data_IF_591593835844
#
_entry.id   IF_591593835844
#
_cell.length_a   1.000
_cell.length_b   1.000
_cell.length_c   1.000
_cell.angle_alpha   90.00
_cell.angle_beta   90.00
_cell.angle_gamma   90.00
#
_symmetry.space_group_name_H-M   'P 1'
#
loop_
_entity.id
_entity.type
_entity.pdbx_description
1 polymer ?
#
# COMPACT_ATOMS: atom_id res chain seq x y z
N UNK A 1 7.94 8.51 -1.47
CA UNK A 1 6.90 7.27 -2.25
C UNK A 1 7.78 6.32 -2.60
N UNK A 2 7.43 5.04 -2.53
CA UNK A 2 8.00 3.65 -2.82
C UNK A 2 7.99 3.67 -4.20
N UNK A 3 9.20 3.05 -5.30
CA UNK A 3 8.72 2.93 -6.74
C UNK A 3 8.16 1.48 -6.54
N UNK A 4 7.08 1.83 -7.66
CA UNK A 4 6.53 0.33 -7.94
C UNK A 4 6.57 0.08 -9.27
N UNK A 5 7.02 -1.19 -10.07
CA UNK A 5 7.37 -1.61 -11.06
C UNK A 5 5.58 -2.18 -11.72
N UNK A 6 5.72 -1.71 -12.72
CA UNK A 6 4.07 -1.56 -13.99
C UNK A 6 3.40 -1.53 -12.90
N UNK A 7 3.49 -0.20 -12.51
CA UNK A 7 2.16 0.55 -11.43
C UNK A 7 0.91 0.33 -12.58
N UNK A 8 -0.25 0.12 -12.20
CA UNK A 8 -1.41 0.37 -12.30
C UNK A 8 -2.03 1.42 -11.67
N UNK A 9 -3.15 2.30 -11.47
CA UNK A 9 -3.70 3.61 -10.86
C UNK A 9 -5.29 2.86 -11.06
N UNK A 10 -6.15 3.14 -9.77
CA UNK A 10 -7.49 3.24 -9.94
C UNK A 10 -7.86 4.68 -9.10
N UNK A 11 -8.03 5.21 -9.70
CA UNK A 11 -8.22 6.79 -8.97
C UNK A 11 -9.91 6.92 -9.12
N UNK A 12 -10.60 6.30 -9.42
CA UNK A 12 -12.39 6.27 -8.80
C UNK A 12 -12.25 5.64 -7.27
N UNK A 13 -11.33 4.70 -7.15
CA UNK A 13 -11.32 4.22 -5.45
C UNK A 13 -10.05 4.16 -4.69
N UNK A 14 -9.35 5.27 -5.00
CA UNK A 14 -7.75 5.66 -4.65
C UNK A 14 -6.83 4.87 -4.10
N UNK A 15 -6.70 3.95 -4.88
CA UNK A 15 -5.26 2.87 -4.55
C UNK A 15 -4.79 3.01 -6.10
N UNK A 16 -3.58 2.30 -5.68
CA UNK A 16 -2.33 2.08 -6.79
C UNK A 16 -2.07 0.11 -6.57
N UNK A 17 -1.50 -0.59 -7.32
CA UNK A 17 -0.89 -1.58 -7.70
C UNK A 17 0.37 -2.09 -8.07
N UNK A 18 1.13 -2.85 -7.60
CA UNK A 18 2.36 -2.58 -8.70
C UNK A 18 3.54 -3.49 -7.65
N UNK A 19 4.60 -4.19 -8.42
CA UNK A 19 5.65 -5.24 -7.90
C UNK A 19 6.97 -4.09 -7.35
N UNK A 20 7.32 -4.07 -6.03
CA UNK A 20 8.39 -3.60 -5.28
C UNK A 20 9.56 -4.37 -5.24
N UNK A 21 10.43 -4.11 -6.08
CA UNK A 21 11.87 -4.64 -6.17
C UNK A 21 12.32 -4.74 -5.10
N UNK A 22 12.69 -3.73 -4.39
CA UNK A 22 13.02 -3.09 -2.74
C UNK A 22 12.53 -4.70 -1.68
N UNK A 23 11.17 -4.91 -1.45
CA UNK A 23 10.15 -5.68 -1.06
C UNK A 23 10.17 -7.33 -1.29
N UNK A 24 10.88 -7.19 -2.72
CA UNK A 24 10.14 -8.18 -3.46
C UNK A 24 8.51 -9.10 -3.08
N UNK A 25 7.86 -7.92 -3.21
CA UNK A 25 6.17 -7.97 -3.00
C UNK A 25 5.37 -7.39 -3.93
N UNK A 26 4.40 -7.61 -4.53
CA UNK A 26 3.22 -7.17 -5.01
C UNK A 26 2.62 -6.44 -3.91
N UNK A 27 2.64 -5.35 -3.97
CA UNK A 27 1.41 -3.94 -3.02
C UNK A 27 0.36 -3.45 -3.67
N UNK A 28 -0.14 -3.22 -2.74
CA UNK A 28 -1.63 -2.22 -3.03
C UNK A 28 -1.03 -0.86 -2.32
N UNK A 29 -1.34 0.31 -2.91
CA UNK A 29 -1.18 1.48 -2.11
C UNK A 29 -2.23 2.21 -1.92
N UNK A 30 -3.08 2.64 -0.95
CA UNK A 30 -4.35 3.15 -0.37
C UNK A 30 -3.76 4.27 -0.26
N UNK A 31 -5.24 5.28 -1.02
CA UNK A 31 -4.69 6.83 -0.63
C UNK A 31 -5.92 6.83 0.68
N UNK A 32 -4.98 7.80 1.68
CA UNK A 32 -6.16 8.22 3.15
C UNK A 32 -6.09 9.09 2.94
N UNK A 33 -7.46 9.57 2.43
CA UNK A 33 -8.41 11.19 2.06
C UNK A 33 -8.29 11.90 3.65
N UNK A 34 -8.67 11.49 4.27
CA UNK A 34 -9.74 12.24 5.46
C UNK A 34 -9.01 12.83 6.43
N UNK A 35 -7.63 12.13 6.58
CA UNK A 35 -6.61 12.86 7.67
C UNK A 35 -5.68 13.32 7.79
N UNK A 36 -4.64 13.17 5.95
CA UNK A 36 -3.71 14.10 5.68
C UNK A 36 -3.04 13.72 4.59
N UNK A 37 -3.90 12.94 3.69
CA UNK A 37 -3.41 12.61 2.00
C UNK A 37 -1.96 11.85 1.95
N UNK A 38 -2.38 10.58 2.96
CA UNK A 38 -1.41 9.57 2.70
C UNK A 38 -1.34 8.48 2.67
N UNK A 39 -0.26 7.51 2.24
CA UNK A 39 -0.47 6.35 1.88
C UNK A 39 -0.23 5.47 2.74
N UNK A 40 -1.00 4.02 2.93
CA UNK A 40 -0.93 3.12 3.70
C UNK A 40 -0.39 1.75 2.47
N UNK A 41 0.86 1.10 2.43
CA UNK A 41 1.30 0.06 1.88
C UNK A 41 1.00 -1.52 2.10
N UNK A 42 0.28 -2.10 1.33
CA UNK A 42 -0.42 -3.37 1.85
C UNK A 42 0.52 -4.52 0.84
N UNK A 43 1.03 -5.64 1.64
CA UNK A 43 1.16 -6.86 1.03
C UNK A 43 -0.17 -7.36 0.13
N UNK A 44 -0.14 -7.49 -1.23
CA UNK A 44 -1.18 -8.53 -2.13
C UNK A 44 -0.51 -9.28 -2.93
N UNK A 45 -1.10 -10.88 -3.22
CA UNK A 45 -0.71 -11.96 -3.87
C UNK A 45 -0.54 -10.97 -5.54
N UNK A 46 0.49 -12.09 -6.15
CA UNK A 46 0.32 -11.41 -7.86
C UNK A 46 -1.10 -12.07 -8.38
N UNK A 47 -1.96 -12.99 -7.62
CA UNK A 47 -3.20 -13.29 -8.45
C UNK A 47 -3.97 -11.87 -7.96
N UNK A 48 -4.06 -11.19 -7.11
CA UNK A 48 -4.85 -10.20 -6.46
C UNK A 48 -4.07 -8.79 -7.64
N UNK A 49 -3.03 -8.55 -7.67
CA UNK A 49 -2.30 -7.43 -8.73
C UNK A 49 -2.97 -8.07 -10.38
N UNK A 50 -2.88 -9.21 -10.66
CA UNK A 50 -3.53 -9.39 -12.19
C UNK A 50 -5.26 -9.62 -11.73
N UNK A 51 -5.99 -9.33 -11.21
CA UNK A 51 -7.42 -9.20 -11.01
C UNK A 51 -7.85 -7.43 -11.35
N UNK A 52 -6.55 -6.79 -11.12
CA UNK A 52 -6.73 -5.33 -11.49
C UNK A 52 -8.06 -5.08 -12.49
N UNK A 53 -8.64 -4.31 -11.88
CA UNK A 53 -9.72 -3.35 -13.26
C UNK A 53 -11.33 -4.36 -12.20
N UNK A 54 -11.30 -5.28 -11.99
CA UNK A 54 -12.33 -5.93 -11.44
C UNK A 54 -12.66 -5.72 -9.79
N UNK A 55 -13.88 -6.34 -9.76
CA UNK A 55 -14.50 -6.14 -8.58
C UNK A 55 -14.03 -6.67 -7.03
N UNK A 56 -12.92 -7.71 -7.55
CA UNK A 56 -12.25 -8.36 -6.40
C UNK A 56 -11.77 -7.87 -6.00
N UNK A 57 -10.35 -7.17 -6.89
CA UNK A 57 -9.52 -6.50 -6.27
C UNK A 57 -9.86 -4.96 -5.48
N UNK A 58 -10.79 -4.12 -6.08
CA UNK A 58 -11.59 -3.27 -5.64
C UNK A 58 -11.93 -3.94 -4.08
N UNK A 59 -12.84 -4.97 -3.64
CA UNK A 59 -13.42 -5.14 -2.57
C UNK A 59 -12.02 -5.46 -1.30
N UNK A 60 -11.24 -5.93 -2.27
CA UNK A 60 -10.04 -6.59 -1.43
C UNK A 60 -9.15 -4.85 -0.54
N UNK A 61 -9.31 -3.88 -1.57
CA UNK A 61 -8.66 -2.25 -1.57
C UNK A 61 -9.72 -1.90 -0.60
N UNK A 62 -10.75 -2.09 0.02
CA UNK A 62 -11.87 -1.49 0.17
C UNK A 62 -11.58 -2.14 1.82
N UNK A 63 -11.39 -3.64 1.91
CA UNK A 63 -11.25 -4.35 3.38
C UNK A 63 -10.16 -3.39 3.72
N UNK A 64 -8.56 -3.32 2.75
CA UNK A 64 -7.72 -3.29 3.68
C UNK A 64 -7.65 -1.80 3.87
N UNK A 65 -7.97 -1.01 3.57
CA UNK A 65 -8.56 0.80 3.33
C UNK A 65 -9.26 0.78 4.88
N UNK A 66 -10.17 0.08 5.52
CA UNK A 66 -11.02 -0.32 6.80
C UNK A 66 -10.22 -0.31 7.67
N UNK A 67 -9.31 -1.59 7.82
CA UNK A 67 -8.79 -2.38 8.59
C UNK A 67 -7.21 -1.51 8.60
N UNK A 68 -6.74 -0.67 7.55
CA UNK A 68 -5.48 -0.18 8.09
C UNK A 68 -4.54 -0.54 8.40
N UNK A 69 -3.65 -0.29 9.63
CA UNK A 69 -2.63 -0.62 10.21
C UNK A 69 -3.22 -1.70 11.11
N UNK A 70 -4.14 -2.13 11.20
CA UNK A 70 -4.57 -3.65 12.14
C UNK A 70 -4.38 -4.72 10.92
N UNK A 71 -4.28 -4.28 9.39
CA UNK A 71 -4.68 -5.45 9.16
C UNK A 71 -2.94 -6.36 9.02
N UNK A 72 -3.20 -7.61 8.50
CA UNK A 72 -1.90 -8.57 8.19
C UNK A 72 -1.09 -8.29 7.68
N UNK A 73 -1.83 -7.79 6.47
CA UNK A 73 -1.23 -7.23 5.21
C UNK A 73 -0.37 -6.03 5.23
N UNK A 74 -0.64 -5.30 6.30
CA UNK A 74 0.15 -3.61 6.52
C UNK A 74 1.82 -4.32 6.76
N UNK A 75 1.84 -3.32 5.46
CA UNK A 75 3.93 -3.22 5.60
C UNK A 75 4.26 -1.75 6.21
N UNK A 76 3.33 -0.69 6.04
CA UNK A 76 4.13 0.46 6.37
C UNK A 76 3.00 1.66 6.01
N UNK A 77 3.07 3.12 6.64
CA UNK A 77 2.15 3.92 6.22
C UNK A 77 3.10 5.38 5.93
N UNK A 78 2.63 6.10 5.33
CA UNK A 78 3.73 7.39 5.22
C UNK A 78 3.19 8.20 6.32
N UNK A 79 2.19 7.86 7.18
CA UNK A 79 2.28 8.34 8.52
C UNK A 79 3.18 7.55 9.51
N UNK A 80 4.19 8.14 10.56
CA UNK A 80 4.89 7.88 11.20
C UNK A 80 4.28 7.25 12.07
N UNK A 81 3.32 7.45 12.78
CA UNK A 81 2.41 6.89 13.72
C UNK A 81 1.75 5.74 13.65
N UNK A 82 1.38 5.80 12.89
CA UNK A 82 1.07 3.89 11.80
C UNK A 82 1.81 3.15 12.13
N UNK A 83 3.40 3.15 12.16
CA UNK A 83 4.31 2.27 12.20
C UNK A 83 5.04 2.20 13.06
N UNK A 84 5.14 0.60 13.40
CA UNK A 84 6.70 -0.04 14.25
C UNK A 84 7.75 0.46 14.20
N UNK A 85 8.49 0.02 14.99
CA UNK A 85 10.23 0.57 14.62
C UNK A 85 10.28 -0.57 13.29
N UNK A 86 9.86 -1.99 13.34
CA UNK A 86 10.42 -2.60 12.27
C UNK A 86 10.18 -2.33 11.02
N UNK A 87 8.69 -1.66 10.98
CA UNK A 87 7.96 -0.75 9.55
C UNK A 87 8.62 0.00 9.35
N UNK A 88 9.00 1.12 10.02
CA UNK A 88 9.86 2.37 9.69
C UNK A 88 11.10 2.03 9.35
N UNK A 89 11.84 0.99 9.46
CA UNK A 89 13.06 0.24 9.26
C UNK A 89 12.93 0.12 7.26
N UNK A 90 11.52 -0.62 7.57
CA UNK A 90 11.12 -0.87 6.25
C UNK A 90 11.25 0.07 4.98
N UNK A 91 10.30 0.95 5.76
CA UNK A 91 9.76 2.46 4.58
C UNK A 91 11.02 3.27 4.26
N UNK A 92 12.09 2.74 5.25
CA UNK A 92 13.23 3.73 5.01
C UNK A 92 14.16 3.27 4.02
N UNK A 93 14.32 1.83 3.87
CA UNK A 93 14.88 0.93 3.02
C UNK A 93 13.71 0.89 1.39
N UNK A 94 12.39 1.22 1.54
CA UNK A 94 11.84 2.23 0.66
C UNK A 94 11.89 3.16 -0.09
N UNK A 95 13.00 4.19 0.73
CA UNK A 95 13.60 5.22 -0.03
C UNK A 95 12.10 5.91 1.10
N UNK A 96 11.54 6.06 1.64
CA UNK A 96 10.67 6.75 2.56
C UNK A 96 11.06 7.57 3.65
N UNK A 97 10.61 8.49 3.53
CA UNK A 97 11.82 10.12 4.74
C UNK A 97 10.24 10.19 5.41
N UNK A 98 10.26 10.31 6.24
CA UNK A 98 9.82 11.05 7.55
C UNK A 98 10.22 12.49 7.83
N UNK A 99 10.08 13.83 7.28
CA UNK A 99 10.32 15.00 7.69
C UNK A 99 10.25 14.99 8.98
#
# INVERSE_FOLDING_TARGET
MIKLENEKVNKEKYYSVGYSVELEKYILVDVVTWIAWYNRYFEITEKEYNSFGTVTLDSIADLLHKDGKNSRRFLFSDKTEENNAEQKLCAQKCGIRWE
#
